data_IF_063491189799
#
_entry.id   IF_063491189799
#
_cell.length_a   1.000
_cell.length_b   1.000
_cell.length_c   1.000
_cell.angle_alpha   90.00
_cell.angle_beta   90.00
_cell.angle_gamma   90.00
#
_symmetry.space_group_name_H-M   'P 1'
#
loop_
_entity.id
_entity.type
_entity.pdbx_description
1 polymer ?
#
# COMPACT_ATOMS: atom_id res chain seq x y z
N UNK A 1 -38.52 16.53 -18.47
CA UNK A 1 -37.22 16.41 -18.19
C UNK A 1 -36.49 15.52 -17.72
N UNK A 2 -35.47 14.93 -17.92
CA UNK A 2 -34.87 14.26 -17.31
C UNK A 2 -33.58 14.60 -17.60
N UNK A 3 -32.71 14.97 -16.84
CA UNK A 3 -31.38 15.31 -16.86
C UNK A 3 -30.74 14.31 -16.24
N UNK A 4 -29.68 14.07 -17.08
CA UNK A 4 -28.57 13.16 -16.76
C UNK A 4 -28.55 13.60 -14.87
N UNK A 5 -28.40 12.65 -14.09
CA UNK A 5 -27.94 12.71 -13.09
C UNK A 5 -26.63 12.98 -12.90
N UNK A 6 -26.31 13.82 -11.89
CA UNK A 6 -24.66 13.85 -12.05
C UNK A 6 -24.34 12.42 -11.13
N UNK A 7 -24.42 11.19 -11.80
CA UNK A 7 -23.53 10.33 -11.89
C UNK A 7 -22.06 10.44 -11.97
N UNK A 8 -21.99 11.52 -12.29
CA UNK A 8 -20.36 11.37 -12.38
C UNK A 8 -20.04 11.12 -10.88
N UNK A 9 -20.72 12.39 -9.95
CA UNK A 9 -20.27 12.31 -8.74
C UNK A 9 -20.60 11.33 -7.85
N UNK A 10 -21.58 10.63 -8.41
CA UNK A 10 -22.06 9.26 -7.80
C UNK A 10 -21.16 8.51 -8.21
N UNK A 11 -20.09 8.61 -9.40
CA UNK A 11 -19.04 7.37 -9.55
C UNK A 11 -18.35 7.80 -8.96
N UNK A 12 -17.79 8.43 -8.18
CA UNK A 12 -16.43 8.14 -7.97
C UNK A 12 -16.02 7.03 -8.32
N UNK A 13 -15.45 6.64 -8.42
CA UNK A 13 -15.15 5.33 -8.76
C UNK A 13 -14.17 5.54 -7.95
N UNK A 14 -14.38 3.93 -7.10
CA UNK A 14 -13.34 3.93 -5.81
C UNK A 14 -12.02 3.60 -6.89
N UNK A 15 -11.24 3.59 -6.67
CA UNK A 15 -9.25 3.39 -7.12
C UNK A 15 -9.47 1.84 -6.93
N UNK A 16 -8.56 1.10 -7.40
CA UNK A 16 -8.18 -0.12 -6.89
C UNK A 16 -7.64 -0.29 -5.35
N UNK A 17 -7.15 0.30 -5.18
CA UNK A 17 -6.59 -0.06 -3.68
C UNK A 17 -7.57 0.36 -2.34
N UNK A 18 -9.03 1.08 -2.61
CA UNK A 18 -9.89 0.98 -1.92
C UNK A 18 -10.34 0.11 -1.46
N UNK A 19 -10.70 -0.71 -2.26
CA UNK A 19 -11.32 -1.96 -2.43
C UNK A 19 -10.30 -3.28 -1.95
N UNK A 20 -9.33 -3.00 -1.46
CA UNK A 20 -8.39 -4.31 -0.78
C UNK A 20 -7.62 -3.56 0.45
N UNK A 21 -7.72 -2.38 0.74
CA UNK A 21 -7.29 -1.92 2.06
C UNK A 21 -8.37 -1.65 3.24
N UNK A 22 -8.42 -2.65 4.07
CA UNK A 22 -9.43 -1.74 5.18
C UNK A 22 -8.67 -1.21 6.25
N UNK A 23 -9.51 -0.43 6.77
CA UNK A 23 -9.19 0.80 7.59
C UNK A 23 -8.43 0.38 8.74
N UNK A 24 -8.60 -1.21 9.10
CA UNK A 24 -7.83 -1.90 10.25
C UNK A 24 -6.66 -2.36 10.03
N UNK A 25 -6.49 -2.36 8.30
CA UNK A 25 -4.66 -2.52 8.53
C UNK A 25 -4.13 -1.33 8.53
N UNK A 26 -4.42 -0.16 8.44
CA UNK A 26 -3.72 1.07 8.42
C UNK A 26 -3.34 1.63 10.28
N UNK A 27 -1.97 0.94 10.05
CA UNK A 27 -0.94 1.40 11.21
C UNK A 27 -0.02 2.39 11.17
N UNK A 28 -0.09 3.14 11.94
CA UNK A 28 0.55 4.68 12.12
C UNK A 28 1.65 4.81 13.59
N UNK A 29 2.24 4.91 13.43
CA UNK A 29 3.61 5.00 14.49
C UNK A 29 4.20 4.28 14.58
N UNK A 30 4.46 2.95 14.05
CA UNK A 30 4.97 1.27 13.87
C UNK A 30 6.62 1.59 14.56
N UNK A 31 6.92 1.10 15.88
CA UNK A 31 8.42 0.64 16.15
C UNK A 31 8.67 -0.72 15.30
N UNK A 32 9.79 -0.60 14.14
CA UNK A 32 10.23 -1.54 13.51
C UNK A 32 11.97 -0.82 13.13
N UNK A 33 12.65 -1.82 13.44
CA UNK A 33 14.24 -1.69 13.25
C UNK A 33 14.78 -1.94 12.29
N UNK A 34 13.93 -3.03 11.44
CA UNK A 34 14.37 -3.94 10.66
C UNK A 34 13.56 -4.50 9.85
N UNK A 35 14.12 -4.41 8.08
CA UNK A 35 13.10 -4.93 7.00
C UNK A 35 12.52 -6.53 7.58
N UNK A 36 13.25 -6.93 8.38
CA UNK A 36 12.37 -8.34 8.56
C UNK A 36 11.53 -8.06 9.39
N UNK A 37 11.84 -7.38 10.82
CA UNK A 37 10.95 -6.77 12.01
C UNK A 37 9.72 -6.01 11.25
N UNK A 38 9.75 -5.58 10.25
CA UNK A 38 8.29 -5.39 9.37
C UNK A 38 7.45 -6.21 8.93
N UNK A 39 8.09 -7.18 8.63
CA UNK A 39 7.76 -7.81 8.22
C UNK A 39 6.90 -9.29 8.96
N UNK A 40 7.48 -9.49 10.00
CA UNK A 40 6.88 -10.14 11.40
C UNK A 40 5.72 -9.28 11.49
N UNK A 41 5.94 -7.97 11.87
CA UNK A 41 4.99 -6.99 12.13
C UNK A 41 3.38 -7.07 11.33
N UNK A 42 4.05 -7.35 9.86
CA UNK A 42 2.73 -7.05 8.71
C UNK A 42 2.23 -8.70 9.32
N UNK A 43 2.69 -9.26 9.07
CA UNK A 43 2.17 -11.13 9.57
C UNK A 43 1.48 -11.14 10.74
N UNK A 44 1.67 -10.35 11.87
CA UNK A 44 0.91 -10.41 12.75
C UNK A 44 -0.35 -9.45 12.39
N UNK A 45 -0.51 -8.38 11.79
CA UNK A 45 -1.24 -7.64 11.35
C UNK A 45 -2.82 -8.60 10.71
N UNK A 46 -1.66 -9.41 9.59
CA UNK A 46 -2.54 -9.82 8.73
C UNK A 46 -3.45 -11.21 9.47
N UNK A 47 -2.45 -12.06 10.41
CA UNK A 47 -3.49 -12.99 11.00
C UNK A 47 -4.19 -12.37 11.72
N UNK A 48 -4.06 -11.23 12.55
CA UNK A 48 -5.35 -11.25 13.50
C UNK A 48 -7.02 -10.59 13.28
N UNK A 49 -5.89 -9.70 11.82
CA UNK A 49 -7.53 -9.48 10.83
C UNK A 49 -7.92 -9.97 9.73
N UNK A 50 -7.06 -10.57 9.13
CA UNK A 50 -8.08 -11.60 7.98
C UNK A 50 -7.33 -13.09 8.21
N UNK A 51 -6.82 -13.64 9.31
CA UNK A 51 -6.89 -15.22 9.63
C UNK A 51 -5.90 -15.84 8.62
N UNK A 52 -4.73 -15.02 7.92
CA UNK A 52 -3.58 -15.55 7.46
C UNK A 52 -2.89 -15.25 8.43
N UNK A 53 -2.35 -17.09 8.27
CA UNK A 53 -1.10 -17.17 9.52
C UNK A 53 -0.12 -16.73 9.29
N UNK A 54 0.90 -16.00 10.38
CA UNK A 54 1.56 -15.13 10.61
C UNK A 54 3.10 -15.81 9.32
N UNK A 55 3.19 -16.70 10.09
CA UNK A 55 4.34 -17.72 9.09
C UNK A 55 4.51 -17.41 7.97
N UNK A 56 3.30 -18.07 7.55
CA UNK A 56 2.98 -18.08 5.98
C UNK A 56 3.24 -16.69 5.27
N UNK A 57 2.31 -15.43 5.52
CA UNK A 57 2.67 -14.04 5.51
C UNK A 57 4.70 -13.50 5.32
N UNK A 58 4.73 -14.07 6.33
CA UNK A 58 6.14 -13.58 6.25
C UNK A 58 7.60 -14.37 5.55
N UNK A 59 7.12 -15.80 5.42
CA UNK A 59 7.82 -16.16 4.35
C UNK A 59 7.36 -15.86 3.12
N UNK A 60 6.40 -15.33 2.80
CA UNK A 60 5.61 -15.22 1.30
C UNK A 60 6.53 -13.83 1.08
N UNK A 61 6.37 -12.61 2.04
CA UNK A 61 7.01 -11.28 2.10
C UNK A 61 8.62 -11.36 1.83
N UNK A 62 9.33 -12.25 2.66
CA UNK A 62 10.77 -12.42 2.61
C UNK A 62 10.97 -13.17 1.72
N UNK A 63 10.39 -14.12 0.30
CA UNK A 63 11.06 -14.89 -0.53
C UNK A 63 10.99 -13.84 -1.36
N UNK A 64 9.72 -12.81 -1.53
CA UNK A 64 10.10 -12.27 -3.03
C UNK A 64 11.03 -10.79 -2.30
N UNK A 65 11.19 -10.35 -1.21
CA UNK A 65 12.77 -9.50 -1.02
C UNK A 65 13.73 -9.91 -1.32
N UNK A 66 14.05 -11.60 -1.04
CA UNK A 66 15.18 -12.18 -1.75
C UNK A 66 15.30 -11.98 -2.97
N UNK A 67 14.63 -11.50 -3.65
CA UNK A 67 14.49 -11.68 -5.43
C UNK A 67 14.91 -10.35 -5.75
N UNK A 68 15.00 -9.31 -4.92
CA UNK A 68 15.35 -7.80 -5.27
C UNK A 68 14.40 -6.85 -4.47
N UNK A 69 15.02 -5.79 -3.65
CA UNK A 69 14.34 -4.59 -2.94
C UNK A 69 13.04 -4.20 -3.76
N UNK A 70 11.92 -4.52 -2.61
CA UNK A 70 10.84 -4.03 -3.21
C UNK A 70 11.05 -2.29 -2.79
N UNK A 71 11.73 -1.74 -2.40
CA UNK A 71 11.50 -0.41 -1.88
C UNK A 71 11.92 0.19 -3.48
N UNK A 72 10.71 1.64 -3.74
CA UNK A 72 10.45 2.20 -4.77
C UNK A 72 11.73 3.86 -4.71
N UNK A 73 12.01 3.86 -4.00
CA UNK A 73 12.59 5.03 -3.13
C UNK A 73 11.95 6.08 -2.97
N UNK A 74 12.25 7.19 -2.38
CA UNK A 74 11.39 8.53 -1.99
C UNK A 74 11.09 8.20 -0.79
N UNK A 75 11.90 6.89 0.38
CA UNK A 75 11.00 6.35 1.10
C UNK A 75 9.58 5.49 1.40
N UNK A 76 9.74 5.21 0.40
CA UNK A 76 8.53 4.04 0.37
C UNK A 76 8.57 2.92 -0.34
N UNK A 77 8.01 1.71 0.12
CA UNK A 77 8.28 0.06 -0.25
C UNK A 77 6.80 -0.29 -0.18
N UNK A 78 6.20 -1.63 -1.55
CA UNK A 78 5.49 -2.37 -1.44
C UNK A 78 6.05 -3.41 -1.74
N UNK A 79 6.31 -3.87 -0.03
CA UNK A 79 6.17 -5.84 -0.10
C UNK A 79 5.16 -6.11 -0.24
N UNK A 80 5.20 -7.56 -1.10
CA UNK A 80 4.42 -7.80 -1.46
C UNK A 80 4.50 -9.71 -1.46
N UNK A 81 3.49 -10.65 -1.80
CA UNK A 81 3.71 -11.93 -2.26
C UNK A 81 2.54 -11.99 -2.40
N UNK A 82 2.84 -13.92 -2.76
CA UNK A 82 1.70 -14.53 -2.95
C UNK A 82 1.16 -15.50 -2.22
N UNK A 83 -0.43 -15.93 -1.50
CA UNK A 83 -0.63 -16.46 -0.46
C UNK A 83 -1.75 -17.58 -1.39
N UNK A 84 -1.05 -18.88 -1.08
CA UNK A 84 -1.84 -20.08 -1.37
C UNK A 84 -3.34 -20.27 -0.88
N UNK A 85 -4.55 -19.90 -1.43
CA UNK A 85 -5.45 -20.24 -0.59
C UNK A 85 -6.25 -18.99 -0.53
N UNK A 86 -5.43 -17.42 -0.44
CA UNK A 86 -6.43 -16.43 -0.85
C UNK A 86 -7.31 -15.97 -1.90
N UNK A 87 -8.29 -15.74 -1.74
CA UNK A 87 -9.47 -15.54 -2.81
C UNK A 87 -9.15 -13.89 -3.70
N UNK A 88 -8.84 -13.14 -2.37
CA UNK A 88 -8.50 -11.50 -2.96
C UNK A 88 -8.11 -10.79 -2.57
N UNK A 89 -6.98 -10.02 -3.20
CA UNK A 89 -6.04 -9.50 -2.61
C UNK A 89 -6.64 -8.63 -1.56
N UNK A 90 -4.95 -8.36 -0.54
CA UNK A 90 -5.64 -7.68 0.86
C UNK A 90 -4.48 -6.96 0.84
N UNK A 91 -4.24 -5.85 1.26
CA UNK A 91 -3.80 -5.05 1.15
C UNK A 91 -3.29 -4.36 2.89
N UNK A 92 -2.03 -3.87 3.37
CA UNK A 92 -1.92 -2.63 4.51
C UNK A 92 -1.20 -1.83 4.32
N UNK A 93 -0.99 -1.14 4.97
CA UNK A 93 -0.49 0.39 5.02
C UNK A 93 0.18 0.69 6.63
N UNK A 94 1.45 0.34 6.71
CA UNK A 94 2.45 0.78 7.82
C UNK A 94 3.22 2.36 7.39
N UNK A 95 3.24 2.69 8.44
CA UNK A 95 4.03 4.49 8.52
C UNK A 95 4.84 4.10 10.11
N UNK A 96 5.83 4.08 9.84
CA UNK A 96 7.07 4.13 10.57
C UNK A 96 7.22 5.21 11.46
N UNK A 97 7.23 5.16 12.58
CA UNK A 97 8.07 6.02 13.66
C UNK A 97 9.38 6.08 13.19
N UNK A 98 10.55 5.43 12.71
CA UNK A 98 11.71 5.54 12.32
C UNK A 98 11.93 4.90 10.81
N UNK A 99 12.85 5.88 9.74
CA UNK A 99 12.70 4.78 8.71
C UNK A 99 13.81 3.55 8.99
N UNK A 100 13.91 2.67 8.28
CA UNK A 100 14.01 1.42 8.28
C UNK A 100 15.09 1.27 6.64
N UNK A 101 16.08 0.67 7.11
CA UNK A 101 16.76 0.49 5.46
C UNK A 101 16.13 -0.95 4.84
N UNK A 102 16.10 -0.33 3.56
CA UNK A 102 15.08 -1.57 2.53
C UNK A 102 15.71 -1.94 1.25
N UNK A 103 17.50 -1.15 1.51
CA UNK A 103 17.87 -1.40 0.00
C UNK A 103 17.38 -0.81 -1.07
N UNK A 104 16.89 0.50 -0.84
CA UNK A 104 15.99 0.56 -2.30
C UNK A 104 16.93 1.53 -3.26
N UNK A 105 16.87 1.77 -3.96
CA UNK A 105 17.35 2.12 -5.43
C UNK A 105 18.39 3.42 -4.80
N UNK A 106 17.46 4.19 -4.29
CA UNK A 106 17.79 5.63 -3.79
C UNK A 106 18.81 5.73 -2.69
N UNK A 107 18.96 4.04 -2.22
CA UNK A 107 19.65 4.31 -1.09
C UNK A 107 18.88 4.58 0.54
N UNK A 108 17.90 5.17 0.44
CA UNK A 108 17.70 6.07 1.41
C UNK A 108 16.68 5.06 2.05
N UNK A 109 16.23 5.23 3.16
CA UNK A 109 15.22 4.44 4.38
C UNK A 109 13.98 4.82 3.80
N UNK A 110 12.88 3.37 4.31
CA UNK A 110 11.86 3.26 4.69
C UNK A 110 10.75 3.61 5.25
N UNK A 111 10.01 4.17 5.12
CA UNK A 111 9.16 4.41 6.44
C UNK A 111 7.60 4.30 5.78
N UNK A 112 7.31 4.83 5.00
CA UNK A 112 5.98 4.69 4.56
C UNK A 112 6.03 3.03 3.87
N UNK A 113 5.56 1.91 4.07
CA UNK A 113 4.93 0.62 3.32
C UNK A 113 3.70 0.36 2.59
N UNK A 114 3.49 -0.11 1.99
CA UNK A 114 2.07 -0.83 1.58
C UNK A 114 2.55 -1.99 1.35
N UNK A 115 1.94 -3.24 1.93
CA UNK A 115 2.26 -4.47 1.57
C UNK A 115 1.02 -4.62 1.43
N UNK A 116 1.05 -5.86 0.46
CA UNK A 116 -0.06 -6.15 -0.48
C UNK A 116 -0.04 -7.83 -0.66
N UNK A 117 -1.15 -8.46 -0.30
CA UNK A 117 -1.04 -9.81 -0.63
C UNK A 117 -1.90 -10.38 -2.04
N UNK A 118 -1.39 -11.49 -2.37
CA UNK A 118 -2.56 -11.87 -3.52
C UNK A 118 -2.69 -12.72 -3.65
N UNK A 119 -3.78 -13.68 -4.44
CA UNK A 119 -4.02 -14.73 -4.73
C UNK A 119 -2.71 -15.34 -5.71
N UNK A 120 -2.39 -16.67 -5.26
CA UNK A 120 -1.64 -17.31 -6.02
C UNK A 120 -1.47 -17.06 -7.35
N UNK A 121 -2.35 -17.17 -8.03
CA UNK A 121 -2.67 -17.36 -9.50
C UNK A 121 -3.35 -15.60 -10.45
N UNK A 122 -3.48 -15.09 -9.82
CA UNK A 122 -4.28 -14.16 -9.62
C UNK A 122 -3.00 -12.69 -10.99
N UNK A 123 -2.14 -13.07 -11.84
CA UNK A 123 -0.87 -12.80 -12.45
C UNK A 123 -1.22 -10.91 -12.93
N UNK A 124 -2.32 -11.11 -13.52
CA UNK A 124 -2.99 -9.90 -13.90
C UNK A 124 -3.00 -8.68 -13.14
N UNK A 125 -4.17 -9.44 -12.27
CA UNK A 125 -4.60 -8.11 -11.10
C UNK A 125 -3.69 -7.82 -10.20
N UNK A 126 -2.58 -8.46 -9.86
CA UNK A 126 -1.51 -8.23 -9.31
C UNK A 126 -0.74 -7.27 -10.21
N UNK A 127 -0.34 -7.18 -11.60
CA UNK A 127 0.64 -6.28 -11.84
C UNK A 127 -0.74 -4.37 -11.75
N UNK A 128 -1.41 -4.88 -12.22
CA UNK A 128 -2.68 -3.87 -12.19
C UNK A 128 -1.95 -2.79 -10.93
N UNK A 129 -2.72 -3.89 -9.63
CA UNK A 129 -2.30 -3.19 -8.17
C UNK A 129 -1.08 -2.60 -8.00
N UNK A 130 -0.07 -3.09 -8.70
CA UNK A 130 1.39 -2.59 -8.43
C UNK A 130 1.56 -1.65 -9.12
N UNK A 131 0.68 -1.15 -10.34
CA UNK A 131 0.80 0.06 -11.18
C UNK A 131 0.08 1.06 -10.58
N UNK A 132 -1.29 0.60 -9.86
CA UNK A 132 -1.68 1.72 -9.15
C UNK A 132 -0.74 2.30 -8.01
N UNK A 133 -0.51 1.63 -7.19
CA UNK A 133 0.40 1.70 -6.22
C UNK A 133 1.64 2.69 -6.76
N UNK A 134 2.39 2.16 -7.87
CA UNK A 134 3.30 2.93 -8.16
C UNK A 134 2.72 4.64 -8.58
N UNK A 135 1.71 4.36 -9.31
CA UNK A 135 1.86 5.81 -9.49
C UNK A 135 1.27 7.18 -8.32
N UNK A 136 1.05 6.27 -7.08
CA UNK A 136 -0.05 6.96 -6.01
C UNK A 136 1.35 7.33 -5.26
N UNK A 137 2.10 6.09 -5.18
CA UNK A 137 3.56 6.80 -4.26
C UNK A 137 4.64 8.01 -4.97
N UNK A 138 4.28 8.02 -6.75
CA UNK A 138 5.35 8.56 -7.07
C UNK A 138 4.92 9.97 -7.10
N UNK A 139 3.34 10.25 -6.78
CA UNK A 139 2.85 11.74 -6.54
C UNK A 139 3.42 12.13 -5.16
N UNK A 140 4.63 13.00 -5.01
CA UNK A 140 4.69 13.84 -4.07
C UNK A 140 3.76 14.31 -3.12
N UNK A 141 2.76 15.19 -3.75
CA UNK A 141 2.20 15.53 -2.86
C UNK A 141 0.99 14.37 -1.86
N UNK A 142 1.25 13.34 -2.67
CA UNK A 142 0.49 12.06 -1.95
C UNK A 142 1.34 11.61 -0.69
N UNK A 143 2.44 11.55 -1.15
CA UNK A 143 3.45 10.82 0.15
C UNK A 143 3.65 12.03 1.46
N UNK A 144 3.71 13.56 0.90
CA UNK A 144 3.61 14.39 1.96
C UNK A 144 2.76 14.32 3.07
N UNK A 145 1.51 14.24 2.50
CA UNK A 145 0.34 13.91 2.80
C UNK A 145 0.03 12.70 4.14
N UNK A 146 0.41 11.64 3.25
CA UNK A 146 0.37 10.74 4.45
C UNK A 146 1.25 11.01 5.41
N UNK A 147 2.45 11.63 4.92
CA UNK A 147 3.44 11.72 5.94
C UNK A 147 2.83 12.65 7.15
N UNK A 148 2.06 13.85 6.99
CA UNK A 148 1.51 14.66 7.72
C UNK A 148 0.22 14.21 8.78
N UNK A 149 -0.14 12.61 7.85
CA UNK A 149 -1.95 12.76 8.28
C UNK A 149 -1.78 12.34 10.21
N UNK A 150 -2.96 12.84 10.73
CA UNK A 150 -2.76 12.81 11.93
C UNK A 150 -2.94 11.27 12.36
N UNK A 151 -3.67 10.41 11.41
CA UNK A 151 -4.46 8.85 12.77
C UNK A 151 -4.49 8.02 10.94
N UNK A 152 -4.66 6.76 11.80
CA UNK A 152 -5.09 5.89 10.43
C UNK A 152 -6.13 6.06 9.68
N UNK A 153 -7.15 6.69 10.16
CA UNK A 153 -8.78 7.25 9.55
C UNK A 153 -8.34 7.79 8.72
N UNK A 154 -7.19 8.96 8.79
CA UNK A 154 -7.06 10.00 7.83
C UNK A 154 -6.40 9.68 6.55
N UNK A 155 -5.21 8.42 6.47
CA UNK A 155 -4.36 7.72 5.78
C UNK A 155 -5.53 7.11 4.90
N UNK A 156 -6.18 6.36 5.66
CA UNK A 156 -7.66 5.68 5.12
C UNK A 156 -7.88 6.23 3.95
N UNK A 157 -8.69 7.50 3.90
CA UNK A 157 -9.41 8.43 3.80
C UNK A 157 -8.70 9.32 2.10
N UNK A 158 -7.11 9.28 2.03
CA UNK A 158 -6.29 9.71 1.69
C UNK A 158 -6.05 8.20 0.29
N UNK A 159 -5.93 7.28 0.88
CA UNK A 159 -5.90 6.16 0.01
C UNK A 159 -7.54 6.01 -1.22
N UNK A 160 -8.03 6.03 -0.23
CA UNK A 160 -9.42 6.20 -1.03
C UNK A 160 -10.06 7.21 -2.21
N UNK A 161 -9.50 8.14 -1.55
CA UNK A 161 -9.97 9.16 -2.45
C UNK A 161 -9.05 9.94 -3.10
N UNK A 162 -7.96 8.71 -3.73
CA UNK A 162 -6.86 9.28 -5.04
C UNK A 162 -7.10 8.62 -5.98
N UNK A 163 -6.95 9.93 -6.97
CA UNK A 163 -7.36 9.67 -8.30
C UNK A 163 -6.04 10.32 -9.37
N UNK A 164 -5.64 9.35 -10.38
CA UNK A 164 -4.70 9.62 -11.27
C UNK A 164 -4.71 10.84 -11.99
N UNK A 165 -6.04 11.36 -12.36
CA UNK A 165 -6.70 12.89 -12.92
C UNK A 165 -5.81 14.14 -11.96
N UNK A 166 -6.53 13.40 -10.76
CA UNK A 166 -5.90 14.86 -9.96
C UNK A 166 -4.48 14.88 -10.01
N UNK A 167 -3.39 13.78 -9.83
CA UNK A 167 -2.51 13.42 -9.72
C UNK A 167 -1.65 14.24 -10.90
N UNK A 168 -2.10 14.02 -12.20
CA UNK A 168 -1.85 14.16 -13.44
C UNK A 168 -1.46 16.03 -13.42
N UNK A 169 -2.81 16.45 -12.96
CA UNK A 169 -3.28 17.75 -12.65
C UNK A 169 -2.37 18.55 -11.98
N UNK A 170 -1.80 17.74 -10.97
CA UNK A 170 -0.78 18.63 -10.07
C UNK A 170 0.69 18.08 -10.77
N UNK A 171 1.00 17.52 -11.04
CA UNK A 171 2.39 17.18 -11.98
C UNK A 171 2.49 18.70 -13.15
N UNK A 172 1.25 18.27 -13.70
CA UNK A 172 1.50 19.34 -15.24
C UNK A 172 1.27 20.89 -14.29
N UNK A 173 1.08 20.86 -12.95
CA UNK A 173 1.03 22.66 -12.76
C UNK A 173 2.49 23.26 -12.28
N UNK A 174 3.66 22.29 -12.04
CA UNK A 174 4.79 22.60 -11.44
C UNK A 174 5.61 22.61 -11.99
#
# INVERSE_FOLDING_TARGET
STFPQPFSAARKTMNLIAKLLPTSNVQVDQDASSKKRVFEQAGIMFENNQGIGRSTVFDSLFAREKLGSTGLGQGVAIPHGRIKGLKEAVGAFLRLAAPVQFDAPDGKPVNLLFVLLVPEQATEQHLQILSELAQMFSDRAFRDQLTAAADAAAIHALFTSWEPHAASERRAAV
#
